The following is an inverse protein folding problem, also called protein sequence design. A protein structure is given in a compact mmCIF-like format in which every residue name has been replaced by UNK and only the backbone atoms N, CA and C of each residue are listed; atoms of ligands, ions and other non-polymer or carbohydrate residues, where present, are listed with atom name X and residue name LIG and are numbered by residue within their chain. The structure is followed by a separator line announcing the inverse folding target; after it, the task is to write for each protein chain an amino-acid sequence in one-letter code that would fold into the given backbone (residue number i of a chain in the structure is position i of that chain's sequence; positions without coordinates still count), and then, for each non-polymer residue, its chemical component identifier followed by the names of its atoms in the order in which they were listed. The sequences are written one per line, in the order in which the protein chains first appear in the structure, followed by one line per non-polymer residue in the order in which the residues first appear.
data_IF_969168249445
#
_entry.id   IF_969168249445
#
_cell.length_a   1.000
_cell.length_b   1.000
_cell.length_c   1.000
_cell.angle_alpha   90.00
_cell.angle_beta   90.00
_cell.angle_gamma   90.00
#
_symmetry.space_group_name_H-M   'P 1'
#
loop_
_entity.id
_entity.type
_entity.pdbx_description
1 polymer ?
#
# COMPACT_ATOMS: atom_id res chain seq x y z
N UNK A 1 2.05 42.09 -12.73
CA UNK A 1 1.40 41.13 -11.07
C UNK A 1 1.51 39.56 -12.18
N UNK A 2 2.64 39.12 -11.41
CA UNK A 2 2.39 37.28 -11.82
C UNK A 2 1.28 37.12 -10.76
N UNK A 3 0.52 36.21 -11.50
CA UNK A 3 -0.48 35.61 -10.50
C UNK A 3 0.14 33.98 -10.01
N UNK A 4 0.75 34.06 -9.48
CA UNK A 4 1.07 32.55 -8.63
C UNK A 4 -0.28 31.79 -8.60
N UNK A 5 -0.28 30.61 -9.58
CA UNK A 5 -1.34 30.07 -9.75
C UNK A 5 -0.71 28.77 -8.57
N UNK A 6 -1.00 29.11 -7.44
CA UNK A 6 -1.48 28.19 -6.25
C UNK A 6 -1.86 26.70 -6.16
N UNK A 7 -1.62 25.59 -7.52
CA UNK A 7 -2.26 24.64 -6.90
C UNK A 7 -2.26 24.43 -5.90
N UNK A 8 -3.25 24.45 -5.42
CA UNK A 8 -3.94 23.83 -3.74
C UNK A 8 -3.66 22.65 -4.19
N UNK A 9 -2.75 21.68 -3.45
CA UNK A 9 -2.87 20.27 -3.19
C UNK A 9 -4.53 20.16 -2.69
N UNK A 10 -5.24 19.16 -3.81
CA UNK A 10 -6.62 18.96 -3.63
C UNK A 10 -6.12 17.94 -2.55
N UNK A 11 -5.75 18.03 -0.76
CA UNK A 11 -5.52 16.77 -0.19
C UNK A 11 -7.31 16.20 0.07
N UNK A 12 -7.97 16.82 -0.08
CA UNK A 12 -9.85 16.68 0.58
C UNK A 12 -9.94 15.58 -0.64
N UNK A 13 -9.57 15.67 -2.10
CA UNK A 13 -9.97 14.88 -3.24
C UNK A 13 -9.05 13.55 -3.17
N UNK A 14 -7.39 13.71 -3.23
CA UNK A 14 -6.73 12.62 -2.53
C UNK A 14 -6.97 11.52 -1.74
N UNK A 15 -7.65 12.32 -0.59
CA UNK A 15 -7.77 11.54 0.99
C UNK A 15 -8.98 10.70 0.74
N UNK A 16 -9.95 11.29 -0.58
CA UNK A 16 -11.18 10.78 -0.64
C UNK A 16 -10.65 9.55 -1.69
N UNK A 17 -10.26 10.01 -2.70
CA UNK A 17 -9.69 8.81 -3.51
C UNK A 17 -8.95 7.70 -2.45
N UNK A 18 -8.09 8.10 -1.93
CA UNK A 18 -7.56 6.88 -0.56
C UNK A 18 -8.61 5.83 -0.09
N UNK A 19 -9.71 6.75 0.40
CA UNK A 19 -10.92 5.92 1.27
C UNK A 19 -11.62 5.20 0.03
N UNK A 20 -12.01 5.29 -0.69
CA UNK A 20 -12.70 4.56 -1.84
C UNK A 20 -11.56 3.37 -2.41
N UNK A 21 -10.89 4.12 -2.65
CA UNK A 21 -9.39 2.68 -2.93
C UNK A 21 -9.44 1.64 -1.61
N UNK A 22 -9.01 2.30 -0.42
CA UNK A 22 -9.59 0.97 0.64
C UNK A 22 -10.99 0.24 0.49
N UNK A 23 -12.05 0.85 0.31
CA UNK A 23 -13.67 0.27 0.57
C UNK A 23 -13.53 -0.96 -0.80
N UNK A 24 -12.99 -0.06 -2.09
CA UNK A 24 -12.88 -1.06 -2.89
C UNK A 24 -12.34 -2.62 -2.91
N UNK A 25 -11.34 -2.23 -2.49
CA UNK A 25 -10.20 -3.31 -1.91
C UNK A 25 -10.86 -4.32 -1.04
N UNK A 26 -11.37 -3.74 -0.10
CA UNK A 26 -12.07 -4.52 0.89
C UNK A 26 -12.84 -5.58 0.61
N UNK A 27 -13.67 -4.75 -0.21
CA UNK A 27 -15.04 -5.35 -1.40
C UNK A 27 -14.74 -6.44 -1.96
N UNK A 28 -13.58 -6.62 -3.04
CA UNK A 28 -12.81 -6.61 -3.85
C UNK A 28 -12.70 -8.54 -3.20
N UNK A 29 -11.61 -8.49 -1.83
CA UNK A 29 -11.63 -9.82 -1.31
C UNK A 29 -12.46 -10.12 -0.90
N UNK A 30 -13.71 -9.39 -0.23
CA UNK A 30 -15.05 -10.33 0.66
C UNK A 30 -15.05 -11.46 -0.43
N UNK A 31 -15.57 -10.47 -1.38
CA UNK A 31 -16.10 -11.12 -2.74
C UNK A 31 -15.36 -12.16 -3.50
N UNK A 32 -14.37 -12.13 -3.47
CA UNK A 32 -13.15 -13.45 -3.84
C UNK A 32 -13.52 -14.12 -2.74
N UNK A 33 -13.33 -14.09 -1.80
CA UNK A 33 -13.73 -14.99 -0.61
C UNK A 33 -15.02 -15.54 -0.39
N UNK A 34 -16.30 -15.22 -0.80
CA UNK A 34 -17.30 -15.56 -1.00
C UNK A 34 -17.86 -16.29 -2.53
N UNK A 35 -16.66 -16.06 -3.19
CA UNK A 35 -16.76 -16.88 -4.61
C UNK A 35 -15.54 -17.92 -4.39
N UNK A 36 -14.99 -18.34 -3.48
CA UNK A 36 -14.08 -19.73 -3.32
C UNK A 36 -12.84 -19.37 -4.02
N UNK A 37 -12.72 -18.17 -4.32
CA UNK A 37 -11.15 -17.89 -4.77
C UNK A 37 -9.92 -17.08 -4.32
N UNK A 38 -9.38 -17.79 -4.88
CA UNK A 38 -7.77 -17.61 -4.00
C UNK A 38 -7.31 -16.39 -3.99
N UNK A 39 -7.10 -15.78 -2.90
CA UNK A 39 -6.46 -14.50 -2.47
C UNK A 39 -5.35 -14.26 -2.25
N UNK A 40 -4.47 -13.67 -2.90
CA UNK A 40 -2.96 -13.07 -2.52
C UNK A 40 -3.04 -11.85 -2.26
N UNK A 41 -2.13 -11.95 -0.76
CA UNK A 41 -2.11 -10.64 0.09
C UNK A 41 -0.41 -10.49 0.46
N UNK A 42 -0.13 -9.82 1.11
CA UNK A 42 1.21 -9.39 1.71
C UNK A 42 1.15 -9.08 2.96
N UNK A 43 1.80 -9.70 3.80
CA UNK A 43 1.58 -9.40 5.30
C UNK A 43 2.95 -9.73 5.75
N UNK A 44 3.57 -8.64 6.87
CA UNK A 44 5.22 -8.70 7.18
C UNK A 44 6.32 -8.55 6.08
N UNK A 45 5.83 -8.72 4.88
CA UNK A 45 7.34 -8.36 3.58
C UNK A 45 6.80 -9.69 2.93
N UNK A 46 6.18 -10.76 3.76
CA UNK A 46 5.70 -11.95 3.10
C UNK A 46 4.45 -12.08 2.28
N UNK A 47 4.47 -13.06 1.15
CA UNK A 47 3.61 -12.73 0.38
C UNK A 47 2.61 -13.96 0.22
N UNK A 48 1.73 -13.98 0.84
CA UNK A 48 1.26 -15.64 1.08
C UNK A 48 -0.52 -15.58 0.23
N UNK A 49 -0.83 -16.47 -0.41
CA UNK A 49 -1.71 -17.03 -0.93
C UNK A 49 -3.01 -17.95 -0.11
N UNK A 50 -4.30 -17.05 0.30
CA UNK A 50 -5.10 -17.89 1.29
C UNK A 50 -6.16 -18.58 -0.23
N UNK A 51 -5.78 -19.81 0.23
CA UNK A 51 -6.92 -20.40 -0.10
C UNK A 51 -8.66 -20.28 0.03
N UNK A 52 -9.17 -21.47 -0.77
CA UNK A 52 -10.46 -21.03 -0.14
C UNK A 52 -10.74 -21.83 1.06
N UNK A 53 -10.46 -23.05 1.61
CA UNK A 53 -10.33 -23.82 2.76
C UNK A 53 -9.64 -22.95 3.92
N UNK A 54 -9.33 -21.85 3.54
CA UNK A 54 -8.62 -20.88 4.97
C UNK A 54 -7.20 -21.38 5.41
N UNK A 55 -6.50 -22.11 4.44
CA UNK A 55 -5.54 -22.76 4.36
C UNK A 55 -3.90 -21.16 3.64
N UNK A 56 -3.48 -21.10 4.46
CA UNK A 56 -2.21 -20.30 4.03
C UNK A 56 -0.72 -20.54 3.63
N UNK A 57 -0.71 -20.60 1.91
CA UNK A 57 0.90 -20.73 1.46
C UNK A 57 1.44 -19.52 1.30
N UNK A 58 2.74 -19.47 1.98
CA UNK A 58 3.77 -18.35 1.62
C UNK A 58 4.65 -18.57 -0.21
N UNK A 59 4.50 -17.90 -0.74
CA UNK A 59 4.92 -18.22 -1.94
C UNK A 59 5.85 -17.00 -2.67
N UNK A 60 6.26 -15.79 -1.90
CA UNK A 60 7.53 -15.00 -2.15
C UNK A 60 7.79 -14.10 -0.49
N UNK A 61 8.77 -13.87 -1.00
CA UNK A 61 9.05 -12.91 0.17
C UNK A 61 9.42 -11.19 -0.32
N UNK A 62 8.79 -10.65 0.01
CA UNK A 62 8.85 -9.19 -0.43
C UNK A 62 10.47 -8.63 -0.22
N UNK A 63 11.56 -8.91 -0.94
CA UNK A 63 13.26 -8.06 -0.67
C UNK A 63 13.13 -6.54 -0.64
N UNK A 64 13.03 -6.28 0.94
CA UNK A 64 13.09 -4.78 1.20
C UNK A 64 14.28 -4.35 0.81
N UNK A 65 14.90 -4.38 0.24
CA UNK A 65 16.90 -3.09 -0.06
C UNK A 65 16.72 -2.56 1.02
N UNK A 66 17.65 -2.37 2.07
CA UNK A 66 17.39 -1.50 3.03
C UNK A 66 17.96 -0.52 1.94
N UNK A 67 17.62 0.77 1.95
CA UNK A 67 18.35 1.83 1.77
C UNK A 67 19.63 2.26 2.08
N UNK A 68 20.30 2.29 1.32
CA UNK A 68 21.32 2.63 1.73
C UNK A 68 21.41 4.39 1.76
N UNK A 69 21.27 4.74 2.90
CA UNK A 69 20.95 6.24 3.17
C UNK A 69 22.51 6.90 3.85
N UNK A 70 23.55 7.02 3.30
CA UNK A 70 24.72 7.43 4.07
C UNK A 70 24.21 9.41 3.91
N UNK A 71 24.66 9.32 5.50
CA UNK A 71 23.97 10.96 5.78
C UNK A 71 25.62 11.60 6.06
N UNK A 72 25.56 12.65 5.72
CA UNK A 72 26.91 13.58 5.95
C UNK A 72 26.15 14.65 6.71
N UNK A 73 27.43 15.10 7.34
CA UNK A 73 27.46 16.02 8.65
C UNK A 73 26.43 17.26 8.37
N UNK A 74 25.41 17.19 9.22
CA UNK A 74 24.55 18.38 8.82
C UNK A 74 23.37 18.42 8.26
N UNK A 75 23.03 16.94 7.78
CA UNK A 75 21.74 16.29 6.80
C UNK A 75 20.64 15.83 7.70
N UNK A 76 19.57 16.32 8.60
CA UNK A 76 18.23 15.62 8.89
C UNK A 76 17.53 15.06 7.90
N UNK A 77 17.75 13.74 8.27
CA UNK A 77 16.19 12.81 8.13
C UNK A 77 15.10 12.76 8.76
N UNK A 78 13.93 13.29 8.28
CA UNK A 78 12.75 13.18 8.87
C UNK A 78 12.63 11.63 8.16
N UNK A 79 12.80 10.68 9.06
CA UNK A 79 11.70 9.70 8.98
C UNK A 79 10.57 9.90 9.34
N UNK A 80 9.23 9.32 9.01
CA UNK A 80 7.55 9.09 9.16
C UNK A 80 7.43 7.86 10.01
#
# INVERSE_FOLDING_TARGET
MKNNRVFRKDVGQTNLLVKVGKISGRNAVRRSKAMDLVVTYIEKGVVYEEQPDGSKIQIDIVDTKPANITLKKGMILHGK
#
